data_IF_304824247555
#
_entry.id   IF_304824247555
#
_cell.length_a   1.000
_cell.length_b   1.000
_cell.length_c   1.000
_cell.angle_alpha   90.00
_cell.angle_beta   90.00
_cell.angle_gamma   90.00
#
_symmetry.space_group_name_H-M   'P 1'
#
loop_
_entity.id
_entity.type
_entity.pdbx_description
1 polymer ?
#
# COMPACT_ATOMS: atom_id res chain seq x y z
N UNK A 1 -17.07 -52.42 17.58
CA UNK A 1 -17.79 -51.76 16.43
C UNK A 1 -18.59 -50.31 16.85
N UNK A 2 -18.13 -49.50 16.02
CA UNK A 2 -18.96 -48.08 15.85
C UNK A 2 -18.26 -46.92 17.11
N UNK A 3 -17.37 -46.48 16.10
CA UNK A 3 -17.45 -44.73 16.62
C UNK A 3 -18.29 -43.88 15.82
N UNK A 4 -18.70 -42.87 17.27
CA UNK A 4 -19.36 -42.25 16.58
C UNK A 4 -18.73 -41.14 16.04
N UNK A 5 -19.24 -40.74 15.13
CA UNK A 5 -19.09 -39.71 13.85
C UNK A 5 -18.80 -38.63 14.53
N UNK A 6 -17.52 -37.90 13.82
CA UNK A 6 -17.18 -36.59 14.27
C UNK A 6 -18.18 -35.58 12.96
N UNK A 7 -19.05 -34.91 13.32
CA UNK A 7 -19.91 -34.32 12.51
C UNK A 7 -19.11 -32.75 12.62
N UNK A 8 -18.44 -32.48 12.08
CA UNK A 8 -18.06 -30.96 11.61
C UNK A 8 -18.73 -30.11 11.10
N UNK A 9 -19.67 -29.41 12.24
CA UNK A 9 -20.59 -28.19 11.92
C UNK A 9 -19.47 -27.21 11.68
N UNK A 10 -19.24 -26.99 10.18
CA UNK A 10 -18.17 -25.39 9.61
C UNK A 10 -19.19 -24.52 9.92
N UNK A 11 -19.27 -23.81 10.82
CA UNK A 11 -20.02 -22.58 11.27
C UNK A 11 -18.65 -21.02 10.98
N UNK A 12 -18.73 -21.47 9.59
CA UNK A 12 -17.53 -20.27 8.75
C UNK A 12 -18.11 -19.70 8.12
N UNK A 13 -18.08 -18.79 7.15
CA UNK A 13 -18.72 -18.08 5.86
C UNK A 13 -18.14 -19.09 4.76
N UNK A 14 -18.68 -19.30 3.95
CA UNK A 14 -18.48 -19.84 2.88
C UNK A 14 -18.32 -19.20 1.51
N UNK A 15 -17.73 -18.21 1.04
CA UNK A 15 -17.68 -17.74 -0.18
C UNK A 15 -17.50 -18.59 -1.24
N UNK A 16 -18.52 -18.02 -2.84
CA UNK A 16 -18.76 -19.15 -3.81
C UNK A 16 -18.21 -18.41 -5.00
N UNK A 17 -16.89 -17.29 -4.52
CA UNK A 17 -16.26 -16.72 -5.68
C UNK A 17 -14.73 -15.68 -5.02
N UNK A 18 -14.31 -15.00 -6.10
CA UNK A 18 -12.74 -14.74 -5.63
C UNK A 18 -13.30 -12.85 -4.86
N UNK A 19 -12.79 -13.24 -3.76
CA UNK A 19 -13.14 -12.07 -2.69
C UNK A 19 -11.53 -10.77 -2.62
N UNK A 20 -10.97 -10.21 -3.24
CA UNK A 20 -9.91 -9.30 -3.14
C UNK A 20 -10.22 -8.00 -2.19
N UNK A 21 -9.20 -7.90 -1.18
CA UNK A 21 -9.45 -6.77 -0.28
C UNK A 21 -10.29 -7.15 1.06
N UNK A 22 -10.94 -8.21 1.16
CA UNK A 22 -11.76 -8.39 2.80
C UNK A 22 -11.25 -8.75 3.46
N UNK A 23 -11.44 -7.89 4.75
CA UNK A 23 -10.83 -7.81 5.99
C UNK A 23 -11.90 -8.74 6.48
N UNK A 24 -11.98 -9.91 7.08
CA UNK A 24 -12.80 -11.10 7.52
C UNK A 24 -11.79 -11.43 9.05
N UNK A 25 -12.40 -11.31 10.11
CA UNK A 25 -12.47 -11.36 11.85
C UNK A 25 -13.29 -11.89 11.95
N UNK A 26 -13.26 -13.27 12.50
CA UNK A 26 -14.03 -14.40 13.06
C UNK A 26 -13.57 -14.61 14.26
N UNK A 27 -14.58 -14.69 15.29
CA UNK A 27 -14.54 -14.62 16.34
C UNK A 27 -13.36 -14.56 17.37
N UNK A 28 -12.95 -13.04 17.58
CA UNK A 28 -12.12 -12.25 18.05
C UNK A 28 -12.89 -11.73 19.19
N UNK A 29 -12.75 -11.56 20.69
CA UNK A 29 -13.64 -10.74 21.59
C UNK A 29 -13.11 -9.31 22.02
N UNK A 30 -12.08 -8.85 20.79
CA UNK A 30 -11.42 -7.49 20.83
C UNK A 30 -10.83 -7.26 19.94
N UNK A 31 -11.09 -6.42 19.05
CA UNK A 31 -10.37 -6.03 17.60
C UNK A 31 -10.76 -4.33 17.64
N UNK A 32 -9.87 -3.94 18.02
CA UNK A 32 -9.75 -2.37 17.65
C UNK A 32 -9.26 -2.36 16.58
N UNK A 33 -10.14 -2.49 15.63
CA UNK A 33 -9.43 -1.99 13.93
C UNK A 33 -9.58 -0.80 13.52
N UNK A 34 -8.53 -0.14 13.55
CA UNK A 34 -8.36 1.17 13.33
C UNK A 34 -8.29 1.50 11.95
N UNK A 35 -9.25 0.74 10.99
CA UNK A 35 -9.69 0.99 9.66
C UNK A 35 -10.24 2.29 9.69
N UNK A 36 -8.94 3.48 9.42
CA UNK A 36 -9.77 5.11 9.36
C UNK A 36 -9.35 5.20 7.76
N UNK A 37 -9.60 4.55 7.23
CA UNK A 37 -9.92 4.70 5.62
C UNK A 37 -10.78 4.65 5.01
N UNK A 38 -11.64 6.36 5.98
CA UNK A 38 -13.23 5.98 5.89
C UNK A 38 -13.43 6.67 4.29
N UNK A 39 -12.39 7.64 3.69
CA UNK A 39 -12.56 7.97 2.20
C UNK A 39 -12.71 6.76 0.80
N UNK A 40 -13.50 6.02 0.45
CA UNK A 40 -13.37 5.65 -0.57
C UNK A 40 -12.34 6.08 -1.46
N UNK A 41 -10.96 5.25 -1.83
CA UNK A 41 -10.58 5.03 -3.47
C UNK A 41 -11.26 5.35 -4.37
N UNK A 42 -10.96 6.65 -5.26
CA UNK A 42 -11.93 6.43 -6.26
C UNK A 42 -11.80 5.13 -7.47
N UNK A 43 -12.74 4.84 -8.08
CA UNK A 43 -12.66 3.64 -8.57
C UNK A 43 -11.85 3.85 -9.73
N UNK A 44 -11.20 2.57 -10.09
CA UNK A 44 -10.00 2.60 -11.09
C UNK A 44 -8.25 2.47 -10.71
N UNK A 45 -8.34 3.27 -9.09
CA UNK A 45 -7.32 3.52 -8.50
C UNK A 45 -6.63 2.39 -7.52
N UNK A 46 -7.36 1.60 -7.35
CA UNK A 46 -7.10 0.53 -6.30
C UNK A 46 -5.92 0.00 -6.18
N UNK A 47 -5.24 -0.48 -7.00
CA UNK A 47 -4.03 -1.14 -7.50
C UNK A 47 -3.27 -0.11 -6.66
N UNK A 48 -3.17 1.92 -7.77
CA UNK A 48 -2.36 2.44 -7.06
C UNK A 48 -1.98 2.57 -5.77
N UNK A 49 -3.19 2.88 -5.02
CA UNK A 49 -3.55 2.71 -3.66
C UNK A 49 -3.14 1.73 -2.68
N UNK A 50 -3.23 0.54 -3.32
CA UNK A 50 -2.82 -0.76 -2.33
C UNK A 50 -0.79 -0.60 -2.74
N UNK A 51 -0.72 0.26 -4.02
CA UNK A 51 1.06 0.04 -4.02
C UNK A 51 1.76 1.31 -3.04
N UNK A 52 0.84 2.67 -2.66
CA UNK A 52 1.57 3.35 -2.18
C UNK A 52 1.37 3.03 -0.37
N UNK A 53 0.13 2.33 -0.18
CA UNK A 53 0.37 1.69 1.06
C UNK A 53 1.30 0.89 1.30
N UNK A 54 1.65 -0.05 -0.04
CA UNK A 54 2.92 -1.08 0.31
C UNK A 54 4.01 -0.08 0.63
N UNK A 55 4.48 0.56 -0.13
CA UNK A 55 5.62 1.90 -0.68
C UNK A 55 5.30 2.06 1.02
N UNK A 56 4.75 2.67 1.85
CA UNK A 56 4.37 3.53 3.12
C UNK A 56 5.09 2.40 3.90
N UNK A 57 4.76 1.00 4.16
CA UNK A 57 4.59 -0.22 4.94
C UNK A 57 6.19 -0.47 5.31
N UNK A 58 6.72 -0.38 3.83
CA UNK A 58 8.19 -0.86 3.64
C UNK A 58 9.02 0.52 4.21
N UNK A 59 8.89 1.66 3.69
CA UNK A 59 9.67 2.66 3.86
C UNK A 59 10.81 3.36 5.06
N UNK A 60 10.18 2.08 6.23
CA UNK A 60 10.40 2.59 7.70
C UNK A 60 11.65 1.16 7.28
N UNK A 61 12.03 0.09 6.30
CA UNK A 61 12.94 -0.34 6.43
C UNK A 61 13.69 -0.73 5.58
N UNK A 62 13.75 0.54 4.52
CA UNK A 62 14.35 0.76 3.24
C UNK A 62 15.36 1.39 3.72
N UNK A 63 16.25 1.91 4.60
CA UNK A 63 17.47 2.43 5.13
C UNK A 63 17.48 3.54 4.45
N UNK A 64 16.43 4.07 4.64
CA UNK A 64 16.66 5.97 3.97
C UNK A 64 17.24 6.74 5.13
N UNK A 65 17.79 7.91 5.26
CA UNK A 65 18.26 8.91 6.05
C UNK A 65 17.16 9.36 6.33
N UNK A 66 16.73 9.63 7.38
CA UNK A 66 15.11 10.48 8.41
C UNK A 66 14.79 11.75 7.24
N UNK A 67 15.65 12.40 6.83
CA UNK A 67 15.03 13.38 5.63
C UNK A 67 14.53 12.61 4.45
N UNK A 68 15.19 12.09 3.53
CA UNK A 68 14.65 11.40 2.23
C UNK A 68 13.34 10.52 2.72
N UNK A 69 13.62 9.63 3.80
CA UNK A 69 12.22 8.66 4.22
C UNK A 69 11.23 9.89 4.53
N UNK A 70 11.24 10.73 5.15
CA UNK A 70 10.10 12.00 5.57
C UNK A 70 9.43 12.67 4.31
N UNK A 71 10.61 12.81 3.43
CA UNK A 71 10.35 13.55 1.82
C UNK A 71 9.66 12.33 0.95
N UNK A 72 9.83 10.93 1.04
CA UNK A 72 9.18 10.23 0.51
C UNK A 72 7.79 9.32 0.77
N UNK A 73 7.37 9.52 2.07
CA UNK A 73 6.81 9.54 3.50
C UNK A 73 5.39 10.34 2.75
N UNK A 74 6.04 12.03 2.48
CA UNK A 74 5.21 12.59 2.71
C UNK A 74 4.39 12.61 0.81
N UNK A 75 5.61 12.45 -0.01
CA UNK A 75 4.93 12.47 -1.22
C UNK A 75 4.00 11.59 -1.63
N UNK A 76 4.62 10.14 -0.61
CA UNK A 76 3.13 9.00 -1.19
C UNK A 76 1.67 9.42 -0.20
N UNK A 77 1.87 9.79 0.41
CA UNK A 77 0.50 10.63 1.36
C UNK A 77 -0.24 11.57 0.51
N UNK A 78 0.51 12.29 -0.09
CA UNK A 78 0.32 12.87 -1.61
C UNK A 78 -0.70 12.39 -2.30
N UNK A 79 -0.03 11.15 -3.00
CA UNK A 79 -0.68 10.54 -4.14
C UNK A 79 -2.12 9.91 -3.12
N UNK A 80 -1.74 9.42 -2.35
CA UNK A 80 -3.20 8.69 -1.31
C UNK A 80 -4.44 9.94 -1.76
N UNK A 81 -3.91 11.20 -1.22
CA UNK A 81 -4.96 12.16 -0.66
C UNK A 81 -5.56 12.73 -2.01
N UNK A 82 -4.66 12.23 -3.68
CA UNK A 82 -5.02 12.67 -4.55
C UNK A 82 -6.29 11.84 -5.34
N UNK A 83 -6.50 9.96 -4.83
CA UNK A 83 -7.22 9.56 -4.88
C UNK A 83 -8.37 8.90 -4.06
N UNK A 84 -8.12 9.44 -2.99
CA UNK A 84 -8.91 9.19 -1.92
C UNK A 84 -10.94 10.20 -1.85
N UNK A 85 -10.25 11.07 -2.78
CA UNK A 85 -11.04 12.33 -2.36
C UNK A 85 -12.33 12.24 -3.40
N UNK A 86 -13.67 12.90 -2.55
CA UNK A 86 -14.79 12.22 -3.39
C UNK A 86 -14.84 12.87 -4.57
N UNK A 87 -14.80 11.88 -5.62
CA UNK A 87 -15.31 12.66 -7.26
C UNK A 87 -14.22 11.91 -8.04
N UNK A 88 -13.70 11.89 -9.37
CA UNK A 88 -12.87 11.73 -9.98
C UNK A 88 -11.44 12.53 -10.01
N UNK A 89 -10.35 11.60 -9.70
CA UNK A 89 -9.25 12.17 -9.88
C UNK A 89 -9.04 13.06 -10.56
N UNK A 90 -8.46 14.19 -10.15
CA UNK A 90 -7.75 15.40 -10.88
C UNK A 90 -6.40 14.56 -11.65
N UNK A 91 -6.51 14.54 -13.20
CA UNK A 91 -5.61 13.63 -13.66
C UNK A 91 -4.19 14.52 -13.57
N UNK A 92 -4.29 15.32 -14.12
CA UNK A 92 -2.96 17.01 -13.82
C UNK A 92 -2.54 16.63 -12.56
N UNK A 93 -3.12 16.63 -11.40
CA UNK A 93 -2.68 16.38 -9.70
C UNK A 93 -2.11 15.06 -9.79
N UNK A 94 -2.83 14.43 -9.74
CA UNK A 94 -2.02 13.10 -9.77
C UNK A 94 -0.59 12.99 -10.34
N UNK A 95 -0.97 12.83 -11.76
CA UNK A 95 0.43 12.87 -12.23
C UNK A 95 1.65 13.60 -11.85
N UNK A 96 1.12 14.95 -11.37
CA UNK A 96 2.32 15.63 -10.61
C UNK A 96 2.48 15.23 -9.26
N UNK A 97 1.58 14.58 -8.48
CA UNK A 97 2.03 13.65 -7.11
C UNK A 97 3.02 12.43 -7.47
N UNK A 98 2.50 11.71 -8.29
CA UNK A 98 3.09 10.26 -8.92
C UNK A 98 4.45 11.19 -9.19
N UNK A 99 4.83 12.07 -10.05
CA UNK A 99 5.97 12.40 -10.36
C UNK A 99 7.01 13.12 -9.46
N UNK A 100 6.73 13.57 -8.17
CA UNK A 100 7.20 14.46 -6.98
C UNK A 100 7.59 13.02 -6.43
N UNK A 101 6.81 11.96 -6.27
CA UNK A 101 7.09 10.54 -5.40
C UNK A 101 8.29 10.17 -5.81
N UNK A 102 8.06 10.21 -7.70
CA UNK A 102 9.31 9.38 -8.08
C UNK A 102 10.84 10.44 -8.20
N UNK A 103 10.17 12.01 -8.35
CA UNK A 103 11.36 12.64 -8.26
C UNK A 103 12.22 12.38 -6.98
N UNK A 104 11.93 12.11 -5.53
CA UNK A 104 12.31 11.74 -4.45
C UNK A 104 13.19 10.52 -4.12
N UNK A 105 12.44 9.70 -4.91
CA UNK A 105 12.94 7.99 -4.79
C UNK A 105 14.05 8.31 -5.89
N UNK A 106 14.29 9.05 -7.00
CA UNK A 106 15.40 8.90 -7.65
C UNK A 106 17.04 9.04 -7.52
N UNK A 107 16.99 9.56 -6.59
CA UNK A 107 18.61 10.49 -5.99
C UNK A 107 19.00 9.05 -5.20
N UNK A 108 18.04 8.42 -3.94
CA UNK A 108 17.94 6.91 -3.26
C UNK A 108 18.55 5.98 -4.14
N UNK A 109 17.41 5.65 -5.84
CA UNK A 109 17.64 4.60 -6.59
C UNK A 109 19.08 4.30 -7.70
N UNK A 110 19.29 6.13 -7.95
CA UNK A 110 21.02 6.42 -8.73
C UNK A 110 22.09 6.00 -7.37
N UNK A 111 21.59 6.03 -6.34
CA UNK A 111 23.01 6.37 -5.00
C UNK A 111 23.61 7.06 -5.22
N UNK A 112 23.21 8.49 -6.09
CA UNK A 112 24.03 9.90 -5.74
C UNK A 112 23.78 10.37 -4.19
N UNK A 113 22.90 9.58 -3.18
CA UNK A 113 22.56 9.74 -1.62
C UNK A 113 23.82 9.29 -1.01
N UNK A 114 24.80 10.25 -0.22
CA UNK A 114 25.68 9.51 0.18
C UNK A 114 25.25 8.67 1.23
N UNK A 115 25.80 8.02 1.72
CA UNK A 115 25.44 7.06 2.88
C UNK A 115 24.47 5.52 2.45
N UNK A 116 23.63 5.91 1.37
CA UNK A 116 22.89 4.83 0.67
C UNK A 116 23.19 3.26 0.71
N UNK A 117 22.84 2.71 1.85
CA UNK A 117 22.67 0.97 1.42
C UNK A 117 22.33 0.43 0.17
N UNK A 118 23.17 -0.28 -0.78
CA UNK A 118 22.50 -1.18 -1.25
C UNK A 118 21.09 -1.61 -1.57
N UNK A 119 20.38 -1.80 -0.13
CA UNK A 119 19.06 -2.62 -0.40
C UNK A 119 18.49 -1.32 -0.25
N UNK A 120 18.68 0.27 0.22
CA UNK A 120 17.63 1.52 0.06
C UNK A 120 17.79 1.31 -1.52
N UNK A 121 18.77 1.18 -2.47
CA UNK A 121 18.79 1.47 -3.56
C UNK A 121 18.20 0.49 -4.33
N UNK A 122 18.00 -0.76 -4.54
CA UNK A 122 17.11 -1.68 -4.78
C UNK A 122 15.37 -1.55 -4.76
N UNK A 123 15.29 -0.99 -3.14
CA UNK A 123 14.12 -0.67 -3.06
C UNK A 123 13.39 -0.03 -3.59
N UNK A 124 14.27 1.51 -3.62
CA UNK A 124 13.76 2.51 -4.25
C UNK A 124 13.75 2.48 -6.16
N UNK A 125 14.43 1.43 -6.99
CA UNK A 125 14.00 1.11 -8.06
C UNK A 125 13.12 0.72 -8.41
N UNK A 126 12.94 -0.51 -7.23
CA UNK A 126 11.53 -1.53 -7.28
C UNK A 126 10.30 -0.50 -7.33
N UNK A 127 9.85 0.00 -6.02
CA UNK A 127 9.65 1.63 -5.89
C UNK A 127 9.22 2.26 -6.99
N UNK A 128 10.32 2.78 -8.17
CA UNK A 128 9.96 3.64 -9.08
C UNK A 128 9.04 2.75 -9.92
N UNK A 129 9.59 1.91 -10.42
CA UNK A 129 9.20 0.70 -11.61
C UNK A 129 7.62 0.33 -10.98
N UNK A 130 7.71 -0.17 -9.81
CA UNK A 130 5.84 -0.52 -9.84
C UNK A 130 5.10 0.94 -9.71
N UNK A 131 5.23 2.22 -9.75
CA UNK A 131 4.70 3.23 -9.69
C UNK A 131 4.48 3.67 -11.65
N UNK A 132 5.52 3.53 -12.35
CA UNK A 132 5.73 3.22 -14.06
C UNK A 132 4.81 2.05 -14.42
N UNK A 133 4.43 1.33 -13.78
CA UNK A 133 3.42 0.12 -14.23
C UNK A 133 1.97 0.30 -14.37
N UNK A 134 1.68 1.52 -13.61
CA UNK A 134 0.22 2.05 -13.25
C UNK A 134 -0.48 2.43 -13.71
N UNK A 135 0.42 3.60 -14.44
CA UNK A 135 -0.05 4.97 -14.61
C UNK A 135 0.46 5.56 -16.36
#
# INVERSE_FOLDING_TARGET
MNDPQNEHHSQGPVFNAEVSGAQLAWNNGEVTQNQRNNSAVAPGFEALAERIEDLLRQLPQAGLADRDREDAESAARDVLTAITRPGPPEEGRLRRAVALLRGVLAPVATGVVAGTAVGAQEWATAAIEGLTGIV
#
